data_IF_748620856930
#
_entry.id   IF_748620856930
#
_cell.length_a   1.000
_cell.length_b   1.000
_cell.length_c   1.000
_cell.angle_alpha   90.00
_cell.angle_beta   90.00
_cell.angle_gamma   90.00
#
_symmetry.space_group_name_H-M   'P 1'
#
loop_
_entity.id
_entity.type
_entity.pdbx_description
1 polymer ?
#
# COMPACT_ATOMS: atom_id res chain seq x y z
N UNK A 1 6.60 -20.23 6.03
CA UNK A 1 6.61 -19.30 5.30
C UNK A 1 7.54 -19.03 4.21
N UNK A 2 6.85 -19.40 2.78
CA UNK A 2 7.41 -18.91 1.34
C UNK A 2 7.48 -17.78 1.06
N UNK A 3 8.27 -16.60 0.97
CA UNK A 3 7.91 -15.11 0.47
C UNK A 3 8.70 -15.37 -1.03
N UNK A 4 7.77 -15.21 -1.98
CA UNK A 4 8.12 -14.71 -3.25
C UNK A 4 8.40 -13.02 -3.51
N UNK A 5 8.87 -13.22 -4.55
CA UNK A 5 9.56 -12.07 -5.14
C UNK A 5 8.23 -11.66 -5.81
N UNK A 6 8.29 -10.45 -6.40
CA UNK A 6 6.81 -9.71 -6.90
C UNK A 6 7.62 -8.65 -7.09
N UNK A 7 7.20 -7.78 -8.41
CA UNK A 7 7.72 -6.05 -8.54
C UNK A 7 6.51 -5.46 -9.02
N UNK A 8 6.36 -4.40 -8.60
CA UNK A 8 4.93 -3.49 -8.39
C UNK A 8 5.88 -1.98 -8.88
N UNK A 9 4.87 -1.49 -9.63
CA UNK A 9 5.08 0.14 -10.14
C UNK A 9 4.65 0.50 -9.20
N UNK A 10 5.03 2.06 -8.67
CA UNK A 10 4.72 2.99 -7.50
C UNK A 10 4.40 3.60 -7.67
N UNK A 11 3.00 5.09 -7.82
CA UNK A 11 3.37 5.98 -7.62
C UNK A 11 4.82 6.70 -6.81
N UNK A 12 5.36 7.52 -7.95
CA UNK A 12 6.46 8.45 -7.15
C UNK A 12 6.40 9.28 -6.05
N UNK A 13 5.69 9.96 -6.09
CA UNK A 13 5.50 10.90 -5.03
C UNK A 13 5.01 10.25 -3.75
N UNK A 14 4.03 9.17 -3.89
CA UNK A 14 3.22 8.87 -2.87
C UNK A 14 3.87 7.38 -2.21
N UNK A 15 4.81 6.93 -3.23
CA UNK A 15 5.96 6.65 -2.29
C UNK A 15 7.54 7.65 -1.58
N UNK A 16 7.03 8.05 -2.01
CA UNK A 16 8.11 9.13 -1.18
C UNK A 16 7.19 9.50 0.26
N UNK A 17 6.53 10.03 0.12
CA UNK A 17 4.88 10.48 1.17
C UNK A 17 5.15 9.32 2.87
N UNK A 18 4.75 8.12 1.33
CA UNK A 18 5.44 7.05 2.74
C UNK A 18 6.57 6.70 3.50
N UNK A 19 7.26 7.02 2.23
CA UNK A 19 8.91 6.91 3.35
C UNK A 19 8.75 7.81 4.32
N UNK A 20 8.36 8.62 3.73
CA UNK A 20 8.25 10.36 4.76
C UNK A 20 7.55 9.99 6.16
N UNK A 21 6.73 9.65 5.99
CA UNK A 21 5.41 8.97 7.36
C UNK A 21 6.26 8.05 7.86
N UNK A 22 7.34 7.27 7.96
CA UNK A 22 7.53 6.15 8.73
C UNK A 22 9.24 6.37 9.08
N UNK A 23 9.76 7.35 8.92
CA UNK A 23 11.35 7.74 9.01
C UNK A 23 11.99 7.34 10.39
N UNK A 24 10.66 7.50 11.21
CA UNK A 24 11.03 7.19 12.77
C UNK A 24 10.45 5.58 13.05
N UNK A 25 9.61 4.75 12.21
CA UNK A 25 9.21 3.41 12.15
C UNK A 25 9.92 2.80 11.15
N UNK A 26 10.77 1.46 11.48
CA UNK A 26 11.62 0.71 10.73
C UNK A 26 9.84 0.29 9.89
N UNK A 27 9.17 0.42 9.40
CA UNK A 27 7.98 0.20 8.83
C UNK A 27 8.12 -0.16 7.03
N UNK A 28 8.27 -0.72 6.81
CA UNK A 28 8.81 -1.57 5.07
C UNK A 28 7.64 -1.62 4.31
N UNK A 29 8.09 -1.12 2.90
CA UNK A 29 7.22 -1.40 2.22
C UNK A 29 6.30 -2.66 1.96
N UNK A 30 7.80 -3.86 2.14
CA UNK A 30 7.08 -5.49 2.36
C UNK A 30 6.02 -5.66 3.25
N UNK A 31 6.47 -4.77 4.62
CA UNK A 31 5.22 -5.28 5.81
C UNK A 31 4.15 -4.39 5.55
N UNK A 32 4.06 -3.29 4.85
CA UNK A 32 2.80 -2.48 4.48
C UNK A 32 1.90 -3.64 3.42
N UNK A 33 2.81 -4.09 2.16
CA UNK A 33 2.15 -4.70 1.60
C UNK A 33 1.62 -6.36 1.84
N UNK A 34 1.87 -6.68 2.52
CA UNK A 34 1.74 -8.50 2.92
C UNK A 34 0.55 -8.34 4.12
N UNK A 35 0.80 -7.15 5.12
CA UNK A 35 -0.06 -6.89 6.68
C UNK A 35 -1.61 -6.07 5.61
N UNK A 36 -1.74 -5.21 4.16
CA UNK A 36 -2.58 -4.93 3.24
C UNK A 36 -3.21 -6.07 2.96
N UNK A 37 -2.55 -6.99 2.23
CA UNK A 37 -3.02 -8.29 1.39
C UNK A 37 -4.12 -9.00 2.18
N UNK A 38 -3.22 -9.48 3.51
CA UNK A 38 -4.29 -10.22 5.01
C UNK A 38 -5.16 -9.42 5.00
N UNK A 39 -5.46 -7.68 5.29
CA UNK A 39 -6.15 -7.08 5.46
C UNK A 39 -7.26 -7.59 4.73
N UNK A 40 -6.68 -7.33 3.54
CA UNK A 40 -8.24 -7.31 2.14
C UNK A 40 -8.86 -8.66 2.00
N UNK A 41 -8.01 -9.72 2.15
CA UNK A 41 -8.62 -11.44 2.37
C UNK A 41 -9.34 -11.56 3.95
N UNK A 42 -9.16 -10.96 5.41
CA UNK A 42 -9.82 -11.43 5.84
C UNK A 42 -10.90 -9.92 6.39
N UNK A 43 -10.28 -8.72 6.09
CA UNK A 43 -11.44 -8.09 6.57
C UNK A 43 -12.20 -7.11 5.46
N UNK A 44 -13.37 -7.55 5.56
CA UNK A 44 -14.47 -7.32 4.41
C UNK A 44 -14.38 -5.44 4.43
N UNK A 45 -14.55 -5.10 5.64
CA UNK A 45 -14.60 -2.90 5.90
C UNK A 45 -13.02 -2.65 5.15
N UNK A 46 -12.27 -3.55 4.99
CA UNK A 46 -11.04 -2.84 4.42
C UNK A 46 -11.24 -3.08 2.76
N UNK A 47 -11.14 -4.21 2.54
CA UNK A 47 -11.50 -4.80 1.16
C UNK A 47 -12.16 -3.54 0.70
N UNK A 48 -13.76 -3.38 1.40
CA UNK A 48 -14.55 -2.34 0.50
C UNK A 48 -14.24 -0.85 0.53
N UNK A 49 -13.09 -0.80 1.53
CA UNK A 49 -12.44 0.72 1.36
C UNK A 49 -11.82 1.03 0.38
N UNK A 50 -10.70 -0.59 -0.21
CA UNK A 50 -9.61 -0.48 -0.94
C UNK A 50 -9.93 -0.52 -2.63
N UNK A 51 -11.47 -1.43 -2.34
CA UNK A 51 -12.54 -1.51 -4.00
C UNK A 51 -12.66 -0.31 -4.48
N UNK A 52 -13.23 0.43 -3.42
CA UNK A 52 -13.92 1.92 -3.30
C UNK A 52 -13.14 3.19 -3.60
N UNK A 53 -11.80 2.77 -3.42
CA UNK A 53 -10.56 4.07 -3.26
C UNK A 53 -10.01 4.40 -4.53
N UNK A 54 -10.94 5.57 -5.28
CA UNK A 54 -10.73 6.27 -6.42
C UNK A 54 -10.02 7.32 -6.45
N UNK A 55 -9.52 7.88 -5.56
CA UNK A 55 -9.00 9.60 -5.37
C UNK A 55 -7.50 9.79 -5.17
N UNK A 56 -6.89 8.79 -6.27
CA UNK A 56 -5.78 8.94 -5.91
C UNK A 56 -4.53 10.21 -6.56
N UNK A 57 -5.64 11.39 -7.82
CA UNK A 57 -5.79 12.43 -7.68
C UNK A 57 -4.35 13.00 -7.00
N UNK A 58 -4.57 13.37 -5.95
CA UNK A 58 -3.56 14.44 -4.95
C UNK A 58 -1.89 13.15 -5.05
N UNK A 59 -1.69 12.24 -5.61
CA UNK A 59 -0.80 11.29 -6.09
C UNK A 59 -0.25 11.75 -7.24
N UNK A 60 -1.06 12.63 -8.32
CA UNK A 60 -0.56 12.07 -9.57
C UNK A 60 -1.20 10.60 -9.87
N UNK A 61 -2.06 10.20 -9.72
CA UNK A 61 -2.33 9.30 -10.49
C UNK A 61 -3.66 9.18 -11.49
N UNK A 62 -4.01 8.50 -12.28
CA UNK A 62 -5.33 8.55 -13.20
C UNK A 62 -6.09 7.09 -12.99
N UNK A 63 -5.03 6.02 -12.19
CA UNK A 63 -5.59 5.23 -12.00
C UNK A 63 -6.96 4.49 -10.67
#
# INVERSE_FOLDING_TARGET
VMLKLTSVKLLDNLYKKFKISNLDDNFTLQKLINRSMDLYVHNEDFRNQINEWENLKPSGSRL
#
